data_IF_423182590100
#
_entry.id   IF_423182590100
#
_cell.length_a   1.000
_cell.length_b   1.000
_cell.length_c   1.000
_cell.angle_alpha   90.00
_cell.angle_beta   90.00
_cell.angle_gamma   90.00
#
_symmetry.space_group_name_H-M   'P 1'
#
loop_
_entity.id
_entity.type
_entity.pdbx_description
1 polymer ?
#
# COMPACT_ATOMS: atom_id res chain seq x y z
N UNK A 1 1.78 -0.64 -41.97
CA UNK A 1 2.74 -1.59 -40.85
C UNK A 1 3.32 -1.29 -39.76
N UNK A 2 2.65 -1.35 -38.18
CA UNK A 2 3.54 -0.92 -36.76
C UNK A 2 3.30 -2.18 -36.29
N UNK A 3 4.81 -2.52 -35.88
CA UNK A 3 5.22 -3.22 -35.11
C UNK A 3 4.50 -3.63 -33.63
N UNK A 4 4.08 -4.63 -33.18
CA UNK A 4 3.29 -5.39 -31.94
C UNK A 4 4.43 -5.54 -31.36
N UNK A 5 4.57 -5.20 -29.96
CA UNK A 5 5.91 -5.48 -29.07
C UNK A 5 5.28 -6.19 -27.90
N UNK A 6 5.13 -7.57 -27.67
CA UNK A 6 5.11 -8.18 -27.34
C UNK A 6 5.93 -8.42 -26.21
N UNK A 7 5.39 -8.62 -25.11
CA UNK A 7 6.36 -8.43 -23.17
C UNK A 7 5.87 -9.43 -23.05
N UNK A 8 6.65 -10.96 -22.87
CA UNK A 8 6.81 -11.96 -22.14
C UNK A 8 7.57 -11.68 -21.13
N UNK A 9 6.48 -11.99 -19.92
CA UNK A 9 7.13 -12.52 -18.33
C UNK A 9 7.86 -13.76 -18.27
N UNK A 10 9.28 -13.89 -18.51
CA UNK A 10 10.08 -14.97 -17.92
C UNK A 10 10.17 -15.75 -16.68
N UNK A 11 9.25 -16.65 -16.25
CA UNK A 11 9.27 -17.40 -15.10
C UNK A 11 10.90 -17.70 -15.01
N UNK A 12 11.23 -17.26 -13.39
CA UNK A 12 12.59 -17.89 -13.49
C UNK A 12 12.17 -18.90 -11.75
N UNK A 13 12.01 -19.45 -12.40
CA UNK A 13 11.95 -21.26 -11.07
C UNK A 13 13.54 -21.26 -10.59
N UNK A 14 13.80 -20.97 -8.98
CA UNK A 14 15.50 -21.06 -8.69
C UNK A 14 15.05 -22.45 -7.84
N UNK A 15 14.66 -23.54 -7.80
CA UNK A 15 14.79 -24.71 -6.73
C UNK A 15 16.70 -24.63 -6.53
N UNK A 16 16.83 -24.29 -4.80
CA UNK A 16 18.05 -24.60 -3.74
C UNK A 16 17.90 -25.33 -3.16
N UNK A 17 17.92 -26.88 -3.30
CA UNK A 17 18.05 -27.70 -2.16
C UNK A 17 19.54 -28.11 -1.05
N UNK A 18 19.28 -28.27 -0.10
CA UNK A 18 20.07 -28.84 1.02
C UNK A 18 21.44 -28.29 1.16
N UNK A 19 21.23 -28.06 3.04
CA UNK A 19 22.22 -29.05 3.70
C UNK A 19 23.03 -28.47 4.86
N UNK A 20 22.74 -28.63 5.74
CA UNK A 20 23.98 -28.35 7.52
C UNK A 20 22.93 -28.74 8.43
N UNK A 21 22.99 -29.78 9.24
CA UNK A 21 22.40 -30.20 10.13
C UNK A 21 23.59 -30.33 11.22
N UNK A 22 24.26 -29.45 12.05
CA UNK A 22 24.98 -29.42 12.96
C UNK A 22 24.55 -29.95 14.34
N UNK A 23 25.55 -31.21 14.03
CA UNK A 23 25.46 -31.92 15.73
C UNK A 23 24.86 -31.43 16.75
N UNK A 24 23.98 -31.99 17.78
CA UNK A 24 24.06 -31.63 19.23
C UNK A 24 25.16 -31.95 20.01
N UNK A 25 25.52 -31.28 20.87
CA UNK A 25 26.58 -31.63 22.17
C UNK A 25 26.06 -31.42 23.30
N UNK A 26 25.90 -32.08 24.45
CA UNK A 26 25.06 -32.40 25.48
C UNK A 26 26.52 -32.25 26.36
N UNK A 27 26.26 -31.27 26.96
CA UNK A 27 27.42 -31.63 28.06
C UNK A 27 26.52 -30.61 29.30
N UNK A 28 26.47 -32.07 30.49
CA UNK A 28 25.96 -31.23 31.69
C UNK A 28 26.93 -30.62 32.42
N UNK A 29 26.57 -29.66 32.85
CA UNK A 29 27.31 -28.68 33.89
C UNK A 29 26.32 -27.96 34.99
N UNK A 30 26.37 -29.15 36.32
CA UNK A 30 25.69 -28.66 37.02
C UNK A 30 26.34 -27.44 38.06
N UNK A 31 25.59 -26.54 38.47
CA UNK A 31 26.51 -25.31 39.75
C UNK A 31 26.45 -23.40 39.69
N UNK A 32 26.04 -23.10 40.14
CA UNK A 32 26.07 -21.75 40.67
C UNK A 32 24.90 -20.33 40.58
N UNK A 33 24.50 -20.41 41.55
CA UNK A 33 23.97 -19.54 42.59
C UNK A 33 23.62 -18.02 42.17
N UNK A 34 23.52 -17.28 41.32
CA UNK A 34 23.67 -15.62 41.59
C UNK A 34 22.34 -15.22 41.26
N UNK A 35 22.54 -14.10 42.26
CA UNK A 35 20.92 -13.82 42.35
C UNK A 35 21.20 -12.39 41.62
N UNK A 36 19.64 -12.03 40.88
CA UNK A 36 19.20 -10.64 41.02
C UNK A 36 19.72 -9.62 39.18
N UNK A 37 18.68 -9.16 38.42
CA UNK A 37 17.28 -8.75 38.64
C UNK A 37 16.55 -9.69 37.98
N UNK A 38 14.98 -8.61 38.47
CA UNK A 38 13.95 -8.72 37.67
C UNK A 38 13.86 -8.73 36.48
N UNK A 39 13.92 -9.23 34.98
CA UNK A 39 13.43 -8.91 34.14
C UNK A 39 11.94 -8.54 34.11
N UNK A 40 11.94 -7.27 34.26
CA UNK A 40 10.89 -6.41 33.55
C UNK A 40 10.50 -6.63 32.38
N UNK A 41 9.35 -7.38 31.91
CA UNK A 41 8.42 -7.14 30.61
C UNK A 41 9.12 -6.47 29.83
N UNK A 42 9.49 -7.06 29.22
CA UNK A 42 10.61 -6.54 27.58
C UNK A 42 10.56 -7.09 26.29
N UNK A 43 8.57 -8.20 26.48
CA UNK A 43 8.36 -7.90 24.91
C UNK A 43 6.74 -7.92 24.50
N UNK A 44 6.80 -6.48 25.22
CA UNK A 44 5.71 -5.67 25.03
C UNK A 44 5.99 -4.37 23.91
N UNK A 45 6.75 -3.97 23.77
CA UNK A 45 7.39 -2.56 22.92
C UNK A 45 8.16 -3.08 21.80
N UNK A 46 7.88 -4.02 21.09
CA UNK A 46 8.38 -4.46 19.88
C UNK A 46 6.97 -4.28 18.60
N UNK A 47 5.80 -4.19 19.73
CA UNK A 47 4.61 -3.65 18.77
C UNK A 47 4.43 -2.31 18.23
N UNK A 48 4.89 -1.89 17.13
CA UNK A 48 5.27 -0.18 17.00
C UNK A 48 3.85 0.20 16.24
N UNK A 49 3.82 1.16 17.50
CA UNK A 49 3.05 2.45 18.17
C UNK A 49 2.84 2.70 16.71
N UNK A 50 3.42 2.91 15.64
CA UNK A 50 3.39 3.75 14.62
C UNK A 50 2.31 3.62 13.85
N UNK A 51 0.96 4.37 14.07
CA UNK A 51 0.23 4.47 13.60
C UNK A 51 0.16 5.00 12.06
N UNK A 52 1.16 5.90 11.87
CA UNK A 52 1.74 7.03 11.05
C UNK A 52 2.72 6.79 10.16
N UNK A 53 2.39 6.68 8.76
CA UNK A 53 3.81 6.35 7.93
C UNK A 53 3.97 7.81 7.05
N UNK A 54 5.08 8.41 6.68
CA UNK A 54 5.05 9.05 6.10
C UNK A 54 5.97 8.98 4.98
N UNK A 55 6.10 9.70 3.98
CA UNK A 55 6.75 9.62 2.44
C UNK A 55 6.98 11.21 2.31
N UNK A 56 8.42 11.31 2.98
CA UNK A 56 8.57 13.18 2.34
C UNK A 56 9.41 13.27 1.04
N UNK A 57 9.78 12.15 0.41
CA UNK A 57 10.15 11.95 -1.33
C UNK A 57 9.00 12.91 -1.94
N UNK A 58 8.00 11.69 -1.72
CA UNK A 58 6.40 11.52 -2.37
C UNK A 58 5.50 12.50 -1.86
N UNK A 59 5.57 13.40 -0.84
CA UNK A 59 4.80 14.22 -0.34
C UNK A 59 4.03 13.61 0.35
N UNK A 60 3.18 12.41 1.05
CA UNK A 60 2.02 11.93 1.68
C UNK A 60 2.63 11.06 2.99
N UNK A 61 1.79 10.99 4.05
CA UNK A 61 1.12 10.50 4.86
C UNK A 61 -0.20 9.10 5.16
N UNK A 62 0.24 8.60 5.67
CA UNK A 62 -0.91 7.35 5.82
C UNK A 62 -0.90 7.47 7.16
N UNK A 63 -2.42 7.65 8.10
CA UNK A 63 -2.83 7.38 9.56
C UNK A 63 -3.57 5.86 9.47
N UNK A 64 -3.06 5.30 9.77
CA UNK A 64 -3.68 3.58 9.85
C UNK A 64 -4.74 4.03 10.35
N UNK A 65 -6.53 3.25 10.12
CA UNK A 65 -7.09 3.12 11.35
C UNK A 65 -7.05 1.72 12.53
N UNK A 66 -6.60 1.14 11.97
CA UNK A 66 -6.26 0.03 13.29
C UNK A 66 -4.86 -0.54 12.68
N UNK A 67 -4.37 -1.51 13.85
CA UNK A 67 -3.06 -2.27 13.75
C UNK A 67 -3.19 -3.41 12.55
N UNK A 68 -4.73 -3.90 12.33
CA UNK A 68 -4.60 -4.66 11.45
C UNK A 68 -4.11 -4.97 9.96
N UNK A 69 -3.86 -3.30 9.41
CA UNK A 69 -3.47 -2.66 8.19
C UNK A 69 -1.82 -2.73 8.59
N UNK A 70 -1.07 -4.09 7.42
CA UNK A 70 0.30 -3.90 7.53
C UNK A 70 0.99 -3.80 6.21
N UNK A 71 2.00 -2.45 6.53
CA UNK A 71 2.19 -2.16 5.91
C UNK A 71 3.63 -2.54 5.14
N UNK A 72 3.47 -3.19 3.63
CA UNK A 72 4.46 -3.73 2.75
C UNK A 72 5.09 -2.22 2.34
N UNK A 73 6.41 -1.93 2.68
CA UNK A 73 7.30 -1.57 2.36
C UNK A 73 8.27 -1.87 1.52
N UNK A 74 7.92 -2.38 -0.13
CA UNK A 74 9.63 -2.80 -0.28
C UNK A 74 10.51 -1.44 -0.68
N UNK A 75 11.69 -1.21 0.01
CA UNK A 75 12.25 -0.33 0.40
C UNK A 75 12.91 -0.30 -1.60
N UNK A 76 12.79 -0.97 -2.15
CA UNK A 76 13.02 -1.38 -3.77
C UNK A 76 12.48 0.01 -4.63
N UNK A 77 13.57 0.94 -5.10
CA UNK A 77 13.38 1.94 -6.36
C UNK A 77 13.91 1.08 -7.85
N UNK A 78 12.38 1.79 -8.24
CA UNK A 78 13.02 1.10 -9.99
C UNK A 78 14.55 1.31 -10.45
N UNK A 79 14.98 0.91 -11.66
CA UNK A 79 16.01 1.19 -11.89
C UNK A 79 15.82 2.84 -12.21
N UNK A 80 14.56 3.41 -12.89
CA UNK A 80 14.45 4.28 -13.03
C UNK A 80 14.00 5.46 -12.28
N UNK A 81 14.32 5.32 -10.72
CA UNK A 81 14.64 5.75 -9.56
C UNK A 81 12.85 5.89 -9.20
N UNK A 82 11.68 5.05 -10.09
CA UNK A 82 10.74 5.37 -9.27
C UNK A 82 10.46 4.61 -8.10
N UNK A 83 9.73 5.22 -7.12
CA UNK A 83 8.84 4.55 -5.78
C UNK A 83 8.15 3.27 -6.03
N UNK A 84 8.22 2.15 -5.67
CA UNK A 84 7.10 1.16 -5.90
C UNK A 84 5.81 1.40 -5.40
N UNK A 85 4.61 1.22 -5.73
CA UNK A 85 3.41 1.94 -4.61
C UNK A 85 3.64 0.77 -3.50
N UNK A 86 3.08 2.04 -2.73
CA UNK A 86 2.60 1.25 -0.83
C UNK A 86 1.90 0.52 -0.99
N UNK A 87 2.19 -0.65 -0.46
CA UNK A 87 0.54 -1.34 -0.40
C UNK A 87 0.26 -1.63 0.88
N UNK A 88 -0.77 -1.73 1.52
CA UNK A 88 -1.43 -2.16 2.88
C UNK A 88 -2.05 -3.28 2.73
N UNK A 89 -1.67 -4.04 3.49
CA UNK A 89 -2.77 -5.38 3.24
C UNK A 89 -3.49 -5.51 4.76
N UNK A 90 -4.47 -5.53 4.81
CA UNK A 90 -5.48 -6.16 5.87
C UNK A 90 -5.30 -7.85 6.49
N UNK A 91 -5.08 -7.56 7.83
CA UNK A 91 -4.17 -8.83 8.19
C UNK A 91 -5.08 -10.50 8.21
N UNK A 92 -6.27 -10.36 8.28
CA UNK A 92 -7.48 -11.20 8.50
C UNK A 92 -8.12 -11.55 6.95
N UNK A 93 -8.61 -10.03 6.57
CA UNK A 93 -9.90 -9.96 5.51
C UNK A 93 -8.86 -10.08 4.15
N UNK A 94 -7.47 -10.10 3.86
CA UNK A 94 -6.65 -9.85 2.25
C UNK A 94 -7.15 -8.86 1.61
N UNK A 95 -8.08 -7.46 2.24
CA UNK A 95 -8.24 -6.40 1.62
C UNK A 95 -6.79 -6.01 1.51
N UNK A 96 -6.76 -5.02 0.29
CA UNK A 96 -5.75 -4.42 0.24
C UNK A 96 -6.05 -2.97 -0.03
N UNK A 97 -4.79 -1.69 0.47
CA UNK A 97 -4.86 -0.60 -0.27
C UNK A 97 -3.71 -0.24 -1.27
N UNK A 98 -3.50 -0.33 -2.45
CA UNK A 98 -2.59 0.37 -3.17
C UNK A 98 -2.45 1.44 -3.50
N UNK A 99 -1.30 2.39 -3.03
CA UNK A 99 -1.40 4.28 -2.92
C UNK A 99 0.08 4.25 -4.47
N UNK A 100 -0.55 4.80 -5.40
CA UNK A 100 0.18 5.13 -6.00
C UNK A 100 0.04 6.53 -6.19
N UNK A 101 1.88 7.19 -6.84
CA UNK A 101 1.80 9.09 -6.60
C UNK A 101 2.01 8.95 -8.48
N UNK A 102 1.66 9.84 -8.89
CA UNK A 102 2.03 10.33 -9.90
C UNK A 102 1.89 11.68 -10.43
N UNK A 103 2.89 11.74 -11.34
CA UNK A 103 2.86 13.29 -11.76
C UNK A 103 1.24 13.86 -12.17
N UNK A 104 1.40 15.27 -11.95
CA UNK A 104 -0.72 15.70 -11.55
C UNK A 104 -0.19 16.49 -13.74
N UNK A 105 -0.06 15.41 -14.44
CA UNK A 105 -0.52 16.06 -15.81
C UNK A 105 -2.20 15.99 -16.27
N UNK A 106 -2.73 15.75 -15.46
CA UNK A 106 -4.13 15.41 -15.39
C UNK A 106 -4.91 16.28 -14.43
N UNK A 107 -5.75 16.46 -14.57
CA UNK A 107 -6.79 16.83 -12.96
C UNK A 107 -7.17 15.40 -12.45
N UNK A 108 -8.17 15.39 -11.00
CA UNK A 108 -7.89 14.16 -10.18
C UNK A 108 -9.12 13.64 -10.66
N UNK A 109 -10.30 13.92 -11.13
CA UNK A 109 -11.47 14.21 -12.48
C UNK A 109 -11.19 12.99 -13.42
N UNK A 110 -10.26 13.55 -14.40
CA UNK A 110 -9.65 12.80 -15.43
C UNK A 110 -9.01 11.98 -15.52
N UNK A 111 -8.13 11.73 -14.26
CA UNK A 111 -7.72 10.44 -13.74
C UNK A 111 -8.65 9.30 -13.77
N UNK A 112 -9.68 9.66 -12.90
CA UNK A 112 -10.96 8.85 -12.27
C UNK A 112 -11.39 8.36 -13.56
N UNK A 113 -11.95 9.42 -14.87
CA UNK A 113 -12.58 8.90 -15.64
C UNK A 113 -11.84 7.84 -16.76
N UNK A 114 -10.54 8.05 -16.81
CA UNK A 114 -9.73 7.75 -17.76
C UNK A 114 -9.56 5.82 -17.36
N UNK A 115 -9.53 6.01 -16.18
CA UNK A 115 -9.19 4.50 -15.20
C UNK A 115 -10.68 3.63 -15.67
N UNK A 116 -11.86 4.36 -14.95
CA UNK A 116 -13.02 3.58 -15.18
C UNK A 116 -13.45 3.22 -16.55
N UNK A 117 -13.05 3.98 -17.30
CA UNK A 117 -13.11 3.65 -18.86
C UNK A 117 -12.34 2.29 -19.32
N UNK A 118 -11.00 2.44 -18.77
CA UNK A 118 -9.81 1.65 -18.70
C UNK A 118 -10.41 -0.02 -18.77
N UNK A 119 -11.28 0.05 -17.08
CA UNK A 119 -11.82 -1.25 -16.07
C UNK A 119 -12.69 -1.55 -17.08
N UNK A 120 -13.65 -1.13 -17.53
CA UNK A 120 -15.17 -1.08 -18.13
C UNK A 120 -14.54 -1.78 -19.92
N UNK A 121 -13.27 -1.44 -20.17
CA UNK A 121 -13.02 -2.49 -21.58
C UNK A 121 -12.68 -3.81 -21.32
N UNK A 122 -12.40 -4.22 -19.63
CA UNK A 122 -12.13 -5.16 -19.72
C UNK A 122 -13.18 -6.51 -19.05
N UNK A 123 -12.86 -7.65 -19.61
CA UNK A 123 -14.31 -8.97 -19.31
C UNK A 123 -13.96 -8.81 -17.95
N UNK A 124 -15.27 -8.82 -17.10
CA UNK A 124 -15.50 -9.33 -15.71
C UNK A 124 -15.51 -8.08 -14.92
N UNK A 125 -14.93 -6.65 -15.16
CA UNK A 125 -15.79 -5.40 -14.62
C UNK A 125 -16.37 -4.89 -14.91
N UNK A 126 -17.25 -4.25 -13.77
CA UNK A 126 -18.07 -3.51 -13.40
C UNK A 126 -17.81 -2.50 -12.73
N UNK A 127 -18.09 -0.94 -13.32
CA UNK A 127 -17.92 0.25 -12.34
C UNK A 127 -18.77 0.81 -12.16
N UNK A 128 -19.07 1.74 -11.10
CA UNK A 128 -19.69 2.95 -10.87
C UNK A 128 -19.13 4.16 -11.91
N UNK A 129 -20.14 5.03 -11.96
CA UNK A 129 -18.82 6.66 -12.89
C UNK A 129 -18.21 7.04 -11.54
N UNK A 130 -17.70 7.81 -11.88
CA UNK A 130 -16.83 8.93 -10.92
C UNK A 130 -17.69 9.85 -10.74
N UNK A 131 -17.59 10.04 -8.92
CA UNK A 131 -18.18 11.34 -8.52
C UNK A 131 -17.34 11.95 -7.58
N UNK A 132 -17.49 12.95 -6.95
CA UNK A 132 -16.50 13.74 -5.58
C UNK A 132 -17.15 12.56 -4.43
N UNK A 133 -15.75 12.81 -3.56
CA UNK A 133 -15.59 11.53 -2.83
C UNK A 133 -14.83 12.72 -1.23
N UNK A 134 -15.39 12.47 0.31
CA UNK A 134 -15.51 13.36 0.84
C UNK A 134 -13.77 13.21 1.27
N UNK A 135 -12.89 13.29 0.22
CA UNK A 135 -11.54 13.81 1.01
C UNK A 135 -10.97 14.78 1.11
N UNK A 136 -11.27 15.84 0.06
CA UNK A 136 -10.94 17.13 -0.71
C UNK A 136 -12.31 17.88 -1.32
N UNK A 137 -12.07 18.93 -2.04
CA UNK A 137 -13.07 19.56 -3.00
C UNK A 137 -13.04 19.06 -4.09
N UNK A 138 -11.44 18.73 -4.50
CA UNK A 138 -10.97 17.90 -5.93
C UNK A 138 -10.99 16.35 -5.99
N UNK A 139 -11.20 15.43 -4.96
CA UNK A 139 -11.22 14.08 -4.67
C UNK A 139 -12.61 13.39 -5.54
N UNK A 140 -12.17 12.57 -6.25
CA UNK A 140 -13.16 11.67 -6.99
C UNK A 140 -12.98 10.67 -7.08
N UNK A 141 -13.71 10.04 -7.03
CA UNK A 141 -14.09 7.76 -6.79
C UNK A 141 -14.72 7.41 -7.81
N UNK A 142 -14.61 5.94 -7.69
CA UNK A 142 -15.44 5.18 -8.15
C UNK A 142 -15.15 3.83 -7.22
N UNK A 143 -16.44 3.08 -7.86
CA UNK A 143 -16.27 1.82 -6.94
C UNK A 143 -16.50 0.77 -8.20
N UNK A 144 -15.93 -0.11 -8.29
CA UNK A 144 -15.53 -1.50 -9.07
C UNK A 144 -15.74 -3.10 -8.95
N UNK A 145 -16.26 -4.19 -9.67
CA UNK A 145 -16.43 -5.31 -8.76
C UNK A 145 -16.04 -6.09 -9.49
N UNK A 146 -14.72 -6.97 -9.71
CA UNK A 146 -14.49 -8.01 -10.76
C UNK A 146 -15.53 -9.56 -10.50
N UNK A 147 -15.36 -9.87 -11.23
CA UNK A 147 -16.24 -10.96 -11.59
C UNK A 147 -17.76 -11.18 -10.20
N UNK A 148 -17.66 -11.96 -9.16
CA UNK A 148 -18.75 -12.18 -7.96
C UNK A 148 -18.10 -12.45 -6.90
N UNK A 149 -16.34 -12.39 -7.52
CA UNK A 149 -15.18 -12.77 -5.62
C UNK A 149 -14.97 -11.34 -5.55
N UNK A 150 -14.67 -10.09 -5.70
CA UNK A 150 -13.51 -8.79 -5.78
C UNK A 150 -14.64 -7.62 -5.51
N UNK A 151 -14.79 -7.02 -4.47
CA UNK A 151 -15.48 -5.77 -4.37
C UNK A 151 -13.91 -4.77 -4.66
N UNK A 152 -13.90 -3.12 -5.00
CA UNK A 152 -13.12 -2.36 -5.22
C UNK A 152 -13.42 -0.86 -5.21
N UNK A 153 -12.90 -0.24 -4.62
CA UNK A 153 -12.70 1.24 -4.62
C UNK A 153 -11.63 2.04 -4.92
N UNK A 154 -11.89 2.92 -5.95
CA UNK A 154 -10.98 3.78 -6.28
C UNK A 154 -11.36 5.08 -5.62
N UNK A 155 -9.96 5.56 -5.24
CA UNK A 155 -10.47 7.17 -4.64
C UNK A 155 -8.74 7.92 -5.44
N UNK A 156 -9.22 9.49 -5.94
CA UNK A 156 -8.19 10.21 -6.48
C UNK A 156 -8.34 11.38 -5.91
N UNK A 157 -7.19 11.64 -5.70
CA UNK A 157 -7.45 13.58 -5.14
C UNK A 157 -5.71 13.99 -5.52
N UNK A 158 -5.95 15.30 -5.15
CA UNK A 158 -4.45 15.96 -5.25
C UNK A 158 -3.96 15.79 -4.35
N UNK A 159 -2.24 15.32 -4.73
CA UNK A 159 -1.23 15.38 -3.51
C UNK A 159 -0.45 16.75 -3.11
N UNK A 160 0.99 16.68 -2.90
CA UNK A 160 1.74 17.81 -3.10
C UNK A 160 1.49 18.31 -4.71
N UNK A 161 1.65 19.67 -4.66
CA UNK A 161 1.82 20.56 -5.99
C UNK A 161 2.59 19.70 -6.95
N UNK A 162 1.98 19.81 -8.00
CA UNK A 162 2.41 18.80 -9.23
C UNK A 162 2.61 17.23 -9.36
N UNK A 163 1.73 16.37 -7.88
CA UNK A 163 1.31 14.73 -8.26
C UNK A 163 -0.09 14.96 -7.65
N UNK A 164 -0.14 13.59 -7.91
CA UNK A 164 -1.83 13.06 -7.26
C UNK A 164 -1.93 11.80 -6.71
N UNK A 165 -2.18 11.48 -5.51
CA UNK A 165 -2.39 10.84 -5.23
C UNK A 165 -3.53 9.42 -5.36
N UNK A 166 -3.43 8.19 -5.67
CA UNK A 166 -4.54 7.35 -6.33
C UNK A 166 -4.64 6.26 -5.48
N UNK A 167 -5.61 6.10 -4.78
CA UNK A 167 -5.63 4.94 -4.17
C UNK A 167 -6.51 3.47 -4.70
N UNK A 168 -6.41 2.61 -5.12
CA UNK A 168 -6.68 1.32 -5.37
C UNK A 168 -6.90 0.49 -4.40
N UNK A 169 -8.43 0.56 -3.74
CA UNK A 169 -8.88 -0.72 -2.66
C UNK A 169 -9.57 -1.96 -3.47
N UNK A 170 -9.25 -3.07 -2.58
CA UNK A 170 -9.85 -4.59 -3.24
C UNK A 170 -10.16 -5.24 -2.04
N UNK A 171 -11.26 -5.96 -1.84
CA UNK A 171 -11.69 -6.87 -0.92
C UNK A 171 -12.39 -7.99 -1.52
N UNK A 172 -12.50 -9.06 -1.08
CA UNK A 172 -13.26 -10.12 -1.01
C UNK A 172 -14.86 -10.02 -1.20
N UNK A 173 -15.38 -10.13 -1.78
CA UNK A 173 -16.80 -10.23 -1.68
C UNK A 173 -17.78 -10.42 -0.50
N UNK A 174 -16.93 -11.66 0.37
CA UNK A 174 -17.34 -12.46 1.30
C UNK A 174 -16.98 -11.74 2.91
N UNK A 175 -16.35 -10.87 2.40
CA UNK A 175 -15.58 -10.18 4.03
C UNK A 175 -16.62 -9.68 4.63
N UNK A 176 -16.44 -9.75 6.22
CA UNK A 176 -17.58 -9.21 7.11
C UNK A 176 -17.56 -7.50 6.53
N UNK A 177 -18.64 -6.87 7.05
CA UNK A 177 -19.40 -5.84 6.72
C UNK A 177 -18.42 -4.72 7.36
N UNK A 178 -17.41 -4.88 8.49
CA UNK A 178 -16.54 -4.26 9.22
C UNK A 178 -15.69 -3.42 8.26
N UNK A 179 -15.08 -4.92 6.82
CA UNK A 179 -13.86 -4.66 6.21
C UNK A 179 -14.28 -3.40 5.34
N UNK A 180 -15.36 -2.89 4.56
CA UNK A 180 -15.26 -1.72 3.60
C UNK A 180 -15.23 -0.69 4.53
N UNK A 181 -15.92 -0.41 5.66
CA UNK A 181 -15.53 0.89 7.08
C UNK A 181 -13.83 0.44 6.94
N UNK A 182 -13.36 -0.56 7.23
CA UNK A 182 -11.80 -0.51 7.44
C UNK A 182 -11.48 0.39 6.11
N UNK A 183 -11.24 -0.77 5.12
CA UNK A 183 -11.26 0.34 4.10
C UNK A 183 -11.02 1.76 3.62
N UNK A 184 -12.94 2.34 3.64
CA UNK A 184 -12.69 3.83 3.50
C UNK A 184 -12.13 4.56 4.75
N UNK A 185 -12.21 3.98 6.02
CA UNK A 185 -11.22 4.82 7.03
C UNK A 185 -9.53 5.02 7.00
N UNK A 186 -8.82 3.84 6.36
CA UNK A 186 -7.80 3.65 5.78
C UNK A 186 -7.60 5.07 4.48
N UNK A 187 -8.25 4.90 3.83
CA UNK A 187 -8.82 6.04 2.42
C UNK A 187 -8.54 7.30 2.56
N UNK A 188 -9.55 7.55 4.23
CA UNK A 188 -9.36 9.00 4.69
C UNK A 188 -8.09 9.00 5.44
N UNK A 189 -7.25 8.25 6.10
CA UNK A 189 -6.39 8.22 6.72
C UNK A 189 -5.17 8.67 5.52
N UNK A 190 -5.58 8.56 4.50
CA UNK A 190 -3.68 8.89 3.17
C UNK A 190 -4.76 10.80 2.88
N UNK A 191 -3.04 11.38 2.94
CA UNK A 191 -2.81 12.27 3.27
C UNK A 191 -1.93 13.52 2.45
N UNK A 192 -1.60 14.07 1.72
CA UNK A 192 -0.65 15.14 1.33
C UNK A 192 -0.13 15.63 2.40
N UNK A 193 1.41 15.38 2.14
CA UNK A 193 1.61 16.47 3.43
C UNK A 193 1.49 17.66 3.46
N UNK A 194 1.50 18.50 4.86
CA UNK A 194 1.12 19.78 5.13
C UNK A 194 2.28 20.52 4.73
N UNK A 195 3.12 21.41 3.65
CA UNK A 195 4.36 22.07 3.80
C UNK A 195 4.08 23.03 3.08
N UNK A 196 4.83 23.95 3.12
CA UNK A 196 5.09 25.43 1.98
C UNK A 196 5.40 25.08 0.85
N UNK A 197 4.84 26.00 -0.09
CA UNK A 197 4.95 25.21 -1.52
C UNK A 197 6.57 25.31 -1.69
N UNK A 198 7.76 26.35 -1.48
CA UNK A 198 9.14 26.00 -1.32
C UNK A 198 9.97 24.63 -0.89
N UNK A 199 9.24 23.93 -0.14
CA UNK A 199 10.17 22.70 0.60
C UNK A 199 10.15 21.59 -0.76
N UNK A 200 9.38 22.24 -1.56
CA UNK A 200 9.11 20.58 -3.09
C UNK A 200 9.69 21.15 -4.19
N UNK A 201 9.99 22.16 -3.85
CA UNK A 201 11.08 22.90 -5.61
C UNK A 201 12.71 22.87 -5.18
N UNK A 202 13.66 22.59 -6.29
CA UNK A 202 14.07 22.12 -7.07
C UNK A 202 15.30 21.28 -7.21
N UNK A 203 14.83 20.63 -8.38
CA UNK A 203 16.35 20.01 -8.86
C UNK A 203 17.56 20.91 -8.95
N UNK A 204 18.50 20.93 -8.24
CA UNK A 204 19.79 21.67 -8.69
C UNK A 204 20.18 21.30 -9.91
N UNK A 205 20.35 22.41 -10.64
CA UNK A 205 20.98 21.80 -12.42
C UNK A 205 22.36 21.38 -11.81
#
# INVERSE_FOLDING_TARGET
>A
MVAMRNWVWGLLALTTACSGSRQAVQDEGTGGSGSSPAVEDSSAESRSTTRRYVDEDLGFEIIRPTADWQLDETNERTPEGLAIPVILRHAVSGAQVVLQVAPAVASPTQFAERLTEGLRQHPGFTTSDPAPIPLSDTAVGFDFQVGDGVHGKVAVREGIPGRVLMMLATWPAQAAEDVPRSVDALIQGVRPLAGPATAWRLPQR
#
